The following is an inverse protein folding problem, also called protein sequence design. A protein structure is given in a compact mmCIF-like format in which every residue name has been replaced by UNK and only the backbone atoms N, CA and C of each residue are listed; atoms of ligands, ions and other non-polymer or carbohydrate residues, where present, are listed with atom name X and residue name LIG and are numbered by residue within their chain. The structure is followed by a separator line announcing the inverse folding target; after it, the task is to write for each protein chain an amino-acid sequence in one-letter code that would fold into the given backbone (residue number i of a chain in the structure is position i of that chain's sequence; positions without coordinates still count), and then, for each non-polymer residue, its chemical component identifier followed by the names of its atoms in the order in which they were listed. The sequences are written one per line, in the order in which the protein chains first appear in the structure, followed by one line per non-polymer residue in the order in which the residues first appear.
data_IF_523315332937
#
_entry.id   IF_523315332937
#
_cell.length_a   1.000
_cell.length_b   1.000
_cell.length_c   1.000
_cell.angle_alpha   90.00
_cell.angle_beta   90.00
_cell.angle_gamma   90.00
#
_symmetry.space_group_name_H-M   'P 1'
#
loop_
_entity.id
_entity.type
_entity.pdbx_description
1 polymer ?
#
# COMPACT_ATOMS: atom_id res chain seq x y z
N UNK A 1 -22.66 35.25 17.06
CA UNK A 1 -21.41 35.15 16.59
C UNK A 1 -20.90 33.28 17.16
N UNK A 2 -21.15 32.31 16.57
CA UNK A 2 -20.45 30.98 17.16
C UNK A 2 -20.15 30.26 15.62
N UNK A 3 -18.28 30.41 16.10
CA UNK A 3 -17.61 29.72 14.31
C UNK A 3 -18.00 28.58 14.87
N UNK A 4 -18.77 27.71 13.93
CA UNK A 4 -19.21 26.25 13.61
C UNK A 4 -17.87 25.91 13.09
N UNK A 5 -17.13 25.14 14.12
CA UNK A 5 -16.10 24.32 13.52
C UNK A 5 -16.41 23.39 12.75
N UNK A 6 -15.19 23.75 11.69
CA UNK A 6 -15.28 22.54 10.56
C UNK A 6 -15.17 21.10 10.61
N UNK A 7 -16.88 20.70 10.68
CA UNK A 7 -17.01 19.54 10.78
C UNK A 7 -15.78 18.33 9.77
N UNK A 8 -14.42 18.11 10.03
CA UNK A 8 -13.59 17.28 9.52
C UNK A 8 -14.59 15.87 9.25
N UNK A 9 -14.23 15.19 8.05
CA UNK A 9 -14.54 14.04 8.23
C UNK A 9 -13.94 13.26 8.79
N UNK A 10 -14.81 13.03 10.20
CA UNK A 10 -14.39 12.94 11.36
C UNK A 10 -14.00 11.16 11.45
N UNK A 11 -14.86 10.70 10.50
CA UNK A 11 -14.83 8.94 10.47
C UNK A 11 -13.68 8.47 9.56
N UNK A 12 -13.25 9.34 9.06
CA UNK A 12 -12.05 9.16 7.85
C UNK A 12 -11.33 9.40 8.49
N UNK A 13 -10.67 10.53 9.75
CA UNK A 13 -9.40 10.64 10.11
C UNK A 13 -9.54 10.02 11.19
N UNK A 14 -10.44 9.44 11.36
CA UNK A 14 -10.37 8.23 13.03
C UNK A 14 -10.06 6.70 12.00
N UNK A 15 -10.04 6.44 11.04
CA UNK A 15 -10.01 5.06 10.46
C UNK A 15 -8.32 5.24 10.15
N UNK A 16 -7.85 6.55 9.66
CA UNK A 16 -6.45 7.03 9.62
C UNK A 16 -5.48 6.92 10.94
N UNK A 17 -6.07 7.23 11.82
CA UNK A 17 -5.48 7.60 13.25
C UNK A 17 -5.60 5.69 13.48
N UNK A 18 -6.61 5.26 13.59
CA UNK A 18 -6.46 4.33 13.93
C UNK A 18 -5.36 2.87 13.08
N UNK A 19 -5.48 3.42 12.32
CA UNK A 19 -4.05 2.34 11.02
C UNK A 19 -3.39 2.78 12.01
N UNK A 20 -3.09 4.21 12.47
CA UNK A 20 -1.10 4.24 12.57
C UNK A 20 -1.18 4.47 13.79
N UNK A 21 -1.72 4.07 15.13
CA UNK A 21 -1.98 3.48 15.94
C UNK A 21 -1.46 2.03 16.01
N UNK A 22 -2.24 1.19 15.14
CA UNK A 22 -2.21 -0.01 14.99
C UNK A 22 -0.68 -0.52 14.58
N UNK A 23 0.16 0.30 13.43
CA UNK A 23 1.50 0.39 13.14
C UNK A 23 2.13 0.02 13.95
N UNK A 24 2.11 1.64 15.35
CA UNK A 24 2.83 1.82 16.02
C UNK A 24 3.20 0.74 17.38
N UNK A 25 1.71 0.38 17.25
CA UNK A 25 1.47 -0.78 18.27
C UNK A 25 2.21 -1.87 18.05
N UNK A 26 1.86 -2.49 17.07
CA UNK A 26 2.40 -3.83 16.38
C UNK A 26 4.30 -3.44 15.99
N UNK A 27 4.52 -2.30 15.95
CA UNK A 27 5.97 -1.96 16.18
C UNK A 27 6.72 -2.17 17.28
N UNK A 28 5.95 -1.44 18.01
CA UNK A 28 6.41 -1.49 19.56
C UNK A 28 6.50 -2.68 19.96
N UNK A 29 5.61 -3.81 19.67
CA UNK A 29 5.77 -5.37 20.38
C UNK A 29 7.45 -6.12 19.88
N UNK A 30 7.48 -5.88 18.37
CA UNK A 30 8.52 -6.32 17.67
C UNK A 30 9.26 -5.64 18.61
N UNK A 31 9.86 -4.37 18.80
CA UNK A 31 10.43 -4.21 19.21
C UNK A 31 11.20 -4.37 20.72
N UNK A 32 10.18 -4.55 21.63
CA UNK A 32 10.54 -5.22 22.85
C UNK A 32 10.37 -6.27 22.47
N UNK A 33 9.82 -7.45 21.69
CA UNK A 33 10.39 -9.02 21.68
C UNK A 33 12.05 -8.84 21.13
N UNK A 34 12.73 -7.93 20.34
CA UNK A 34 13.82 -7.94 19.68
C UNK A 34 14.71 -7.38 21.00
N UNK A 35 14.03 -6.78 21.80
CA UNK A 35 14.94 -6.32 22.90
C UNK A 35 15.23 -7.74 24.35
N UNK A 36 13.81 -8.04 24.50
CA UNK A 36 13.84 -9.19 25.05
C UNK A 36 14.59 -10.55 25.24
N UNK A 37 15.05 -10.47 23.59
CA UNK A 37 16.54 -11.71 22.96
C UNK A 37 17.98 -11.07 23.37
N UNK A 38 17.87 -9.92 23.34
CA UNK A 38 18.98 -9.56 24.05
C UNK A 38 19.70 -9.81 25.08
N UNK A 39 17.96 -9.50 26.51
CA UNK A 39 18.32 -9.65 27.93
C UNK A 39 18.76 -10.84 28.01
N UNK A 40 17.75 -12.07 26.87
CA UNK A 40 17.65 -13.16 27.11
C UNK A 40 19.44 -14.05 27.02
N UNK A 41 19.94 -13.35 26.21
CA UNK A 41 21.60 -13.29 25.66
C UNK A 41 22.27 -13.06 26.55
N UNK A 42 22.27 -11.90 27.23
CA UNK A 42 22.81 -11.07 28.70
C UNK A 42 22.34 -12.12 29.64
N UNK A 43 21.77 -13.07 29.81
CA UNK A 43 21.42 -13.89 31.33
C UNK A 43 22.23 -15.32 30.87
N UNK A 44 22.05 -15.92 29.71
CA UNK A 44 22.61 -16.76 29.03
C UNK A 44 24.26 -16.62 29.04
N UNK A 45 24.85 -15.57 29.13
CA UNK A 45 26.34 -15.19 28.89
C UNK A 45 26.74 -15.31 30.32
N UNK A 46 25.87 -14.79 31.64
CA UNK A 46 26.21 -14.79 32.55
C UNK A 46 26.01 -15.93 33.72
N UNK A 47 25.38 -16.79 33.09
CA UNK A 47 25.37 -18.20 33.85
C UNK A 47 26.49 -19.03 33.06
N UNK A 48 27.32 -18.45 32.71
CA UNK A 48 28.49 -19.37 32.61
C UNK A 48 28.79 -20.15 31.51
N UNK A 49 29.17 -21.94 32.02
CA UNK A 49 29.37 -23.00 31.68
C UNK A 49 28.23 -23.91 31.20
N UNK A 50 26.89 -23.52 31.94
CA UNK A 50 25.40 -23.50 31.71
C UNK A 50 25.08 -23.09 30.57
N UNK A 51 25.54 -22.03 29.31
CA UNK A 51 24.77 -21.23 28.71
C UNK A 51 24.12 -22.08 27.63
N UNK A 52 24.81 -23.29 27.29
CA UNK A 52 24.81 -23.89 26.02
C UNK A 52 22.79 -24.50 26.25
N UNK A 53 22.94 -24.60 27.41
CA UNK A 53 21.20 -24.90 28.03
C UNK A 53 20.25 -24.09 27.35
N UNK A 54 20.32 -22.76 27.41
CA UNK A 54 19.92 -21.85 27.05
C UNK A 54 19.75 -21.66 24.87
N UNK A 55 20.44 -22.43 24.59
CA UNK A 55 20.19 -22.32 23.35
C UNK A 55 19.86 -24.06 23.01
N UNK A 56 19.25 -25.05 23.36
CA UNK A 56 18.10 -25.73 23.07
C UNK A 56 17.22 -25.19 22.46
N UNK A 57 16.88 -26.37 21.76
CA UNK A 57 15.14 -26.28 21.07
C UNK A 57 14.06 -25.98 22.62
N UNK A 58 13.36 -24.91 22.50
CA UNK A 58 12.25 -24.48 23.51
C UNK A 58 12.87 -23.86 24.73
N UNK A 59 14.01 -23.63 24.80
CA UNK A 59 15.20 -22.90 26.17
C UNK A 59 14.93 -21.22 25.36
N UNK A 60 15.66 -20.48 26.22
CA UNK A 60 14.60 -19.18 26.61
C UNK A 60 15.25 -18.56 25.69
N UNK A 61 16.16 -18.47 24.46
CA UNK A 61 16.82 -17.86 23.69
C UNK A 61 15.79 -17.91 22.47
N UNK A 62 15.53 -19.38 22.49
CA UNK A 62 15.05 -20.08 21.10
C UNK A 62 13.26 -19.87 21.14
N UNK A 63 12.63 -19.63 22.39
CA UNK A 63 11.25 -18.93 22.75
C UNK A 63 11.24 -17.56 22.23
N UNK A 64 12.35 -16.83 22.74
CA UNK A 64 12.19 -15.54 22.32
C UNK A 64 12.54 -15.03 21.26
N UNK A 65 13.51 -15.47 19.98
CA UNK A 65 13.72 -16.02 18.81
C UNK A 65 12.29 -16.26 17.88
N UNK A 66 11.54 -17.45 18.02
CA UNK A 66 9.84 -17.82 17.59
C UNK A 66 8.91 -16.64 18.16
N UNK A 67 9.34 -15.86 19.19
CA UNK A 67 8.34 -15.22 19.52
C UNK A 67 8.31 -13.85 18.44
N UNK A 68 9.91 -13.17 18.45
CA UNK A 68 9.65 -12.23 17.67
C UNK A 68 9.76 -12.81 16.16
N UNK A 69 9.67 -14.03 15.61
CA UNK A 69 9.42 -14.21 14.52
C UNK A 69 8.12 -14.31 14.26
N UNK A 70 7.52 -14.73 15.04
CA UNK A 70 6.06 -14.16 14.64
C UNK A 70 5.58 -13.53 14.99
N UNK A 71 5.84 -12.12 15.63
CA UNK A 71 5.48 -10.67 15.72
C UNK A 71 6.37 -10.14 14.50
N UNK A 72 7.33 -10.86 13.90
CA UNK A 72 7.96 -10.27 12.25
C UNK A 72 6.92 -10.57 11.50
N UNK A 73 6.22 -11.46 11.64
CA UNK A 73 5.10 -11.62 10.62
C UNK A 73 3.98 -10.88 10.56
N UNK A 74 3.11 -10.29 12.06
CA UNK A 74 2.64 -9.65 11.67
C UNK A 74 2.72 -8.32 11.33
N UNK A 75 3.94 -7.92 11.34
CA UNK A 75 4.36 -6.64 10.83
C UNK A 75 3.57 -6.07 9.47
N UNK A 76 3.49 -7.36 8.66
CA UNK A 76 2.95 -6.93 7.19
C UNK A 76 1.43 -6.79 7.20
N UNK A 77 0.94 -7.27 8.22
CA UNK A 77 -0.64 -7.20 8.52
C UNK A 77 -1.09 -5.79 9.01
N UNK A 78 -0.11 -5.05 9.33
CA UNK A 78 -0.55 -3.55 9.96
C UNK A 78 0.23 -2.37 9.54
N UNK A 79 1.09 -3.12 8.08
CA UNK A 79 1.91 -2.32 7.24
C UNK A 79 2.80 -1.32 7.63
N UNK A 80 4.08 -1.85 8.79
CA UNK A 80 4.91 -1.59 9.21
C UNK A 80 5.60 -1.24 8.26
N UNK A 81 6.75 -0.20 8.15
CA UNK A 81 7.46 0.23 7.40
C UNK A 81 6.86 1.19 6.10
N UNK A 82 5.45 0.90 5.74
CA UNK A 82 5.08 1.66 4.86
C UNK A 82 4.92 3.14 5.09
N UNK A 83 5.19 4.04 4.29
CA UNK A 83 5.02 5.73 3.27
C UNK A 83 3.60 5.99 4.15
N UNK A 84 3.11 6.22 5.00
CA UNK A 84 1.62 6.84 5.36
C UNK A 84 1.09 7.27 4.18
N UNK A 85 1.80 8.06 3.28
CA UNK A 85 0.88 8.96 1.98
C UNK A 85 0.95 8.10 0.61
N UNK A 86 1.91 7.28 0.74
CA UNK A 86 2.29 6.92 -0.56
C UNK A 86 2.23 5.23 -0.73
N UNK A 87 1.36 4.64 -1.19
CA UNK A 87 1.10 3.15 -1.34
C UNK A 87 2.35 2.39 -2.19
N UNK A 88 2.92 1.23 -1.58
CA UNK A 88 3.79 0.78 -2.49
C UNK A 88 3.79 -0.86 -1.75
N UNK A 89 4.99 -1.67 -1.61
CA UNK A 89 5.31 -2.99 -1.53
C UNK A 89 5.37 -3.15 -0.32
N UNK A 90 5.59 -2.17 0.85
CA UNK A 90 5.07 -2.50 2.21
C UNK A 90 4.28 -1.95 2.99
N UNK A 91 3.32 -1.42 1.58
CA UNK A 91 2.03 -0.69 2.10
C UNK A 91 1.18 -1.89 2.60
N UNK A 92 0.22 -2.33 3.30
CA UNK A 92 -1.11 -2.89 3.86
C UNK A 92 -1.79 -2.29 5.07
N UNK A 93 -2.50 -3.03 5.18
CA UNK A 93 -3.55 -3.11 6.66
C UNK A 93 -4.46 -4.32 6.85
N UNK A 94 -4.86 -4.62 7.94
CA UNK A 94 -5.90 -5.82 7.81
C UNK A 94 -7.60 -5.05 7.70
N UNK A 95 -8.12 -5.19 6.41
CA UNK A 95 -9.21 -5.25 6.49
C UNK A 95 -10.46 -5.71 7.05
N UNK A 96 -10.88 -5.55 8.50
CA UNK A 96 -12.01 -5.87 9.29
C UNK A 96 -13.13 -6.09 8.33
N UNK A 97 -13.68 -5.41 7.73
CA UNK A 97 -14.63 -5.85 6.48
C UNK A 97 -14.78 -7.18 6.24
N UNK A 98 -13.31 -7.40 5.83
CA UNK A 98 -12.96 -8.39 4.65
C UNK A 98 -12.79 -9.35 5.22
N UNK A 99 -12.45 -9.38 6.15
CA UNK A 99 -11.34 -10.82 7.39
C UNK A 99 -10.24 -10.72 6.73
N UNK A 100 -9.76 -9.90 6.14
CA UNK A 100 -8.13 -10.24 5.44
C UNK A 100 -7.17 -9.11 5.76
N UNK A 101 -6.14 -9.61 5.15
CA UNK A 101 -4.71 -8.55 5.28
C UNK A 101 -4.67 -8.36 4.08
N UNK A 102 -4.31 -6.79 2.99
CA UNK A 102 -4.27 -6.82 2.40
C UNK A 102 -2.67 -6.04 2.40
N UNK A 103 -1.45 -6.85 1.84
CA UNK A 103 0.04 -6.97 1.98
C UNK A 103 0.49 -7.71 0.66
N UNK A 104 1.75 -7.45 0.38
CA UNK A 104 2.46 -8.25 -0.37
C UNK A 104 2.72 -9.44 -0.19
N UNK A 105 3.03 -9.90 1.02
CA UNK A 105 3.17 -11.21 1.65
C UNK A 105 1.93 -12.02 1.62
N UNK A 106 0.97 -11.22 1.57
CA UNK A 106 -0.46 -12.13 1.75
C UNK A 106 -0.72 -12.81 0.56
N UNK A 107 -0.53 -11.66 -0.57
CA UNK A 107 -0.88 -11.99 -2.13
C UNK A 107 0.45 -12.74 -2.45
N UNK A 108 1.51 -12.51 -2.31
CA UNK A 108 2.52 -13.70 -2.54
C UNK A 108 2.03 -15.04 -2.42
N UNK A 109 1.72 -15.06 -0.72
CA UNK A 109 1.76 -16.37 -0.07
C UNK A 109 0.41 -17.12 -1.00
N UNK A 110 -0.56 -16.37 -1.30
CA UNK A 110 -1.76 -16.99 -2.28
C UNK A 110 -1.47 -17.75 -3.29
N UNK A 111 -0.81 -16.37 -4.20
CA UNK A 111 0.17 -16.62 -5.29
C UNK A 111 0.40 -17.91 -5.67
N UNK A 112 1.79 -17.99 -4.38
CA UNK A 112 2.54 -19.00 -4.83
C UNK A 112 1.62 -20.53 -4.26
N UNK A 113 0.63 -20.53 -3.09
CA UNK A 113 -0.12 -21.66 -3.53
C UNK A 113 -0.75 -21.82 -4.35
N UNK A 114 -1.52 -21.03 -5.29
CA UNK A 114 -2.26 -20.52 -6.40
C UNK A 114 -1.42 -21.57 -7.66
N UNK A 115 -0.47 -21.05 -7.62
CA UNK A 115 0.78 -21.06 -9.09
C UNK A 115 2.06 -22.27 -8.82
N UNK A 116 2.13 -22.67 -7.61
CA UNK A 116 3.07 -23.69 -7.72
C UNK A 116 3.47 -25.01 -8.38
N UNK A 117 1.81 -25.48 -8.71
CA UNK A 117 1.83 -26.67 -9.30
C UNK A 117 2.71 -26.25 -11.18
N UNK A 118 2.29 -25.20 -11.44
CA UNK A 118 2.07 -24.46 -12.98
C UNK A 118 3.57 -23.36 -13.30
N UNK A 119 3.67 -22.61 -12.36
CA UNK A 119 5.39 -22.11 -12.31
C UNK A 119 5.83 -21.96 -11.46
N UNK A 120 6.73 -23.41 -10.75
CA UNK A 120 7.37 -23.33 -9.46
C UNK A 120 8.93 -22.08 -9.71
N UNK A 121 9.11 -22.08 -10.58
CA UNK A 121 10.20 -20.94 -11.22
C UNK A 121 9.99 -19.56 -10.73
N UNK A 122 8.41 -19.22 -11.21
CA UNK A 122 7.93 -18.06 -10.99
C UNK A 122 8.01 -17.70 -9.08
N UNK A 123 7.38 -18.51 -8.51
CA UNK A 123 6.71 -18.81 -6.83
C UNK A 123 7.97 -18.63 -6.17
N UNK A 124 9.33 -19.63 -6.72
CA UNK A 124 10.40 -19.64 -5.56
C UNK A 124 10.80 -18.15 -5.68
N UNK A 125 10.62 -17.13 -6.97
CA UNK A 125 11.07 -15.87 -6.89
C UNK A 125 9.98 -14.89 -6.51
N UNK A 126 9.06 -15.11 -6.20
CA UNK A 126 7.91 -14.79 -5.22
C UNK A 126 8.24 -14.67 -3.72
N UNK A 127 8.51 -16.00 -3.31
CA UNK A 127 8.94 -16.29 -1.80
C UNK A 127 10.37 -15.26 -1.56
N UNK A 128 11.22 -15.42 -2.54
CA UNK A 128 12.52 -14.58 -2.50
C UNK A 128 12.08 -13.07 -2.25
N UNK A 129 11.12 -12.50 -2.80
CA UNK A 129 10.45 -10.87 -2.78
C UNK A 129 9.54 -10.73 -1.09
N UNK A 130 8.84 -11.73 -0.80
CA UNK A 130 8.13 -12.53 0.38
C UNK A 130 9.28 -11.98 1.68
N UNK A 131 10.36 -12.63 1.77
CA UNK A 131 11.52 -12.74 2.17
C UNK A 131 11.67 -11.33 2.45
N UNK A 132 12.44 -10.85 1.43
CA UNK A 132 13.23 -9.72 1.30
C UNK A 132 12.07 -8.34 2.14
N UNK A 133 10.71 -8.58 1.72
CA UNK A 133 9.89 -7.19 2.02
C UNK A 133 9.80 -7.86 3.88
N UNK A 134 9.86 -8.90 4.23
CA UNK A 134 9.85 -9.04 5.49
C UNK A 134 10.72 -8.61 6.24
N UNK A 135 12.11 -8.64 5.66
CA UNK A 135 13.51 -8.05 6.23
C UNK A 135 12.99 -6.72 6.40
N UNK A 136 12.73 -5.89 5.27
CA UNK A 136 12.68 -4.80 4.73
C UNK A 136 11.68 -3.91 5.92
N UNK A 137 10.71 -4.78 6.53
CA UNK A 137 9.53 -3.54 7.33
C UNK A 137 10.45 -3.05 8.80
N UNK A 138 11.23 -4.04 9.43
CA UNK A 138 11.76 -3.28 10.30
C UNK A 138 12.93 -2.04 10.37
N UNK A 139 13.46 -2.12 9.11
CA UNK A 139 14.49 -1.09 8.64
C UNK A 139 13.91 0.07 8.13
N UNK A 140 12.86 -0.46 7.14
CA UNK A 140 12.61 0.65 6.79
C UNK A 140 11.33 1.67 7.65
N UNK A 141 10.92 1.10 8.40
CA UNK A 141 10.51 1.46 10.03
C UNK A 141 11.08 2.43 11.10
N UNK A 142 12.37 2.16 10.93
CA UNK A 142 13.73 2.86 11.55
C UNK A 142 14.09 3.82 10.43
N UNK A 143 13.63 4.09 9.80
CA UNK A 143 13.52 5.24 8.19
C UNK A 143 14.94 4.83 7.32
N UNK A 144 15.24 3.48 7.18
CA UNK A 144 15.84 2.97 5.80
C UNK A 144 15.27 3.05 4.66
N UNK A 145 15.06 4.32 3.72
CA UNK A 145 13.96 3.88 2.78
C UNK A 145 15.43 2.98 1.40
N UNK A 146 15.84 2.74 1.38
CA UNK A 146 16.94 2.03 0.38
C UNK A 146 16.01 0.57 0.12
N UNK A 147 16.18 0.36 1.47
CA UNK A 147 15.18 -1.23 1.35
C UNK A 147 13.95 -1.53 1.14
N UNK A 148 13.30 -0.67 0.84
CA UNK A 148 11.92 -0.42 0.05
C UNK A 148 12.17 -0.09 -1.23
N UNK A 149 13.35 0.38 -2.01
CA UNK A 149 13.92 0.19 -3.52
C UNK A 149 14.38 -1.11 -3.78
N UNK A 150 15.23 -1.19 -2.89
CA UNK A 150 15.80 -2.59 -3.59
C UNK A 150 14.37 -3.99 -3.71
N UNK A 151 13.38 -3.64 -2.73
CA UNK A 151 12.07 -4.64 -2.94
C UNK A 151 11.77 -4.43 -4.03
N UNK A 152 11.33 -3.67 -4.05
CA UNK A 152 10.48 -3.31 -5.64
C UNK A 152 11.76 -2.91 -6.98
N UNK A 153 12.63 -3.32 -6.41
CA UNK A 153 13.81 -3.39 -7.92
C UNK A 153 13.80 -4.92 -7.57
N UNK A 154 13.21 -5.90 -6.73
CA UNK A 154 13.17 -7.46 -6.89
C UNK A 154 11.62 -7.76 -7.68
N UNK A 155 10.15 -6.99 -6.98
CA UNK A 155 9.28 -6.99 -7.08
C UNK A 155 8.92 -6.85 -9.11
N UNK A 156 9.39 -5.70 -9.45
CA UNK A 156 9.33 -5.58 -11.09
C UNK A 156 9.49 -6.55 -12.23
N UNK A 157 10.45 -7.18 -11.91
CA UNK A 157 10.94 -7.89 -12.61
C UNK A 157 9.98 -9.29 -12.65
N UNK A 158 9.68 -9.86 -11.48
CA UNK A 158 8.63 -11.15 -11.55
C UNK A 158 7.13 -10.67 -11.95
N UNK A 159 6.70 -9.02 -11.30
CA UNK A 159 5.16 -8.96 -11.95
C UNK A 159 5.44 -8.40 -13.30
N UNK A 160 6.77 -8.33 -14.37
CA UNK A 160 6.86 -8.72 -15.80
C UNK A 160 6.37 -10.24 -15.99
N UNK A 161 6.86 -11.09 -15.69
CA UNK A 161 7.22 -12.40 -16.26
C UNK A 161 6.03 -12.95 -15.29
N UNK A 162 4.87 -12.52 -14.76
CA UNK A 162 3.80 -13.35 -14.32
C UNK A 162 3.33 -13.68 -15.39
N UNK A 163 2.89 -15.57 -15.14
CA UNK A 163 2.36 -16.51 -15.91
C UNK A 163 0.66 -16.14 -16.34
N UNK A 164 0.08 -15.26 -15.52
CA UNK A 164 -1.25 -14.63 -16.37
C UNK A 164 -1.12 -13.26 -15.91
N UNK A 165 -2.12 -12.72 -16.67
CA UNK A 165 -2.86 -11.22 -16.28
C UNK A 165 -3.48 -11.23 -14.67
N UNK A 166 -4.21 -12.30 -14.29
CA UNK A 166 -4.59 -11.68 -12.86
C UNK A 166 -3.76 -11.99 -12.10
N UNK A 167 -2.38 -12.93 -12.14
CA UNK A 167 -1.16 -12.82 -11.35
C UNK A 167 -0.56 -11.76 -11.14
N UNK A 168 -0.18 -10.80 -12.72
CA UNK A 168 0.21 -9.38 -12.93
C UNK A 168 -0.26 -8.31 -11.99
N UNK A 169 -1.75 -8.47 -12.61
CA UNK A 169 -2.35 -7.53 -11.70
C UNK A 169 -2.37 -7.31 -9.86
N UNK A 170 -2.43 -8.59 -9.43
CA UNK A 170 -2.42 -8.95 -7.99
C UNK A 170 -0.82 -8.02 -7.52
N UNK A 171 0.05 -8.60 -8.31
CA UNK A 171 1.26 -7.70 -8.04
C UNK A 171 1.50 -6.37 -8.38
N UNK A 172 0.94 -6.29 -9.54
CA UNK A 172 0.95 -4.86 -10.30
C UNK A 172 -0.11 -3.82 -8.96
N UNK A 173 -0.80 -4.30 -8.05
CA UNK A 173 -1.64 -3.68 -7.31
C UNK A 173 -0.49 -2.91 -5.85
N UNK A 174 0.22 -3.62 -5.48
CA UNK A 174 1.38 -3.31 -4.39
C UNK A 174 2.38 -2.66 -4.95
N UNK A 175 3.07 -2.39 -5.96
CA UNK A 175 3.73 -0.96 -6.88
C UNK A 175 2.78 0.32 -6.60
N UNK A 176 3.95 0.99 -6.52
CA UNK A 176 3.68 2.69 -6.52
C UNK A 176 2.95 3.26 -7.80
N UNK A 177 2.22 3.84 -7.58
CA UNK A 177 1.27 4.03 -9.28
C UNK A 177 2.32 5.32 -10.33
N UNK A 178 3.79 5.42 -9.80
CA UNK A 178 4.49 5.45 -10.83
C UNK A 178 5.06 4.58 -11.40
N UNK A 179 4.97 3.65 -10.68
CA UNK A 179 6.07 2.29 -11.37
C UNK A 179 5.25 1.48 -11.52
N UNK A 180 3.87 1.60 -11.76
CA UNK A 180 2.85 0.12 -12.29
C UNK A 180 2.86 0.23 -13.89
N UNK A 181 3.35 -0.90 -14.16
CA UNK A 181 3.26 -1.00 -15.44
C UNK A 181 1.59 -0.28 -16.64
N UNK A 182 2.38 0.38 -17.81
CA UNK A 182 0.97 0.81 -18.07
C UNK A 182 0.52 -0.49 -19.22
N UNK A 183 -0.42 -0.43 -18.89
CA UNK A 183 -1.65 -1.47 -20.02
C UNK A 183 -1.76 -1.25 -21.52
N UNK A 184 -1.71 -2.02 -21.96
CA UNK A 184 -1.63 -1.73 -23.80
C UNK A 184 -3.29 -1.34 -23.66
N UNK A 185 -4.52 -1.93 -22.93
CA UNK A 185 -5.60 -1.29 -23.35
C UNK A 185 -6.24 -0.79 -21.77
N UNK A 186 -6.21 0.31 -22.04
CA UNK A 186 -6.38 1.77 -20.58
C UNK A 186 -7.79 1.31 -20.00
N UNK A 187 -8.32 0.51 -20.59
CA UNK A 187 -10.03 0.07 -19.81
C UNK A 187 -9.65 -0.81 -18.84
N UNK A 188 -8.68 -1.31 -18.71
CA UNK A 188 -8.51 -2.51 -17.79
C UNK A 188 -8.25 -1.85 -16.81
N UNK A 189 -7.76 -0.31 -16.61
CA UNK A 189 -8.08 0.23 -15.30
C UNK A 189 -9.26 0.60 -14.87
N UNK A 190 -10.48 0.41 -15.40
CA UNK A 190 -11.36 0.24 -15.05
C UNK A 190 -11.54 -0.99 -13.86
N UNK A 191 -12.24 -0.85 -12.54
CA UNK A 191 -12.15 -1.37 -11.13
C UNK A 191 -13.97 -1.50 -10.36
N UNK A 192 -14.06 -2.13 -10.28
CA UNK A 192 -15.23 -2.68 -9.23
C UNK A 192 -14.60 -3.70 -8.15
N UNK A 193 -13.69 -3.44 -7.85
CA UNK A 193 -13.34 -4.76 -6.36
C UNK A 193 -13.22 -3.82 -5.16
N UNK A 194 -13.34 -4.85 -4.21
CA UNK A 194 -13.86 -4.22 -2.40
C UNK A 194 -12.70 -3.59 -2.12
N UNK A 195 -11.30 -3.06 -2.59
CA UNK A 195 -10.24 -1.67 -1.99
C UNK A 195 -10.55 -1.21 -2.91
N UNK A 196 -10.98 -1.00 -3.91
CA UNK A 196 -10.77 0.67 -5.02
C UNK A 196 -11.96 -0.04 -6.02
N UNK A 197 -12.87 1.35 -6.21
CA UNK A 197 -13.80 1.47 -7.62
C UNK A 197 -12.90 2.78 -8.05
N UNK A 198 -13.21 2.21 -9.58
CA UNK A 198 -12.62 3.55 -10.61
C UNK A 198 -13.29 3.49 -11.62
N UNK A 199 -14.50 4.44 -11.76
CA UNK A 199 -15.13 4.24 -12.79
C UNK A 199 -15.03 5.73 -13.72
N UNK A 200 -14.96 5.36 -14.75
CA UNK A 200 -14.19 6.80 -16.16
C UNK A 200 -14.80 6.02 -17.48
N UNK A 201 -14.98 6.68 -18.13
CA UNK A 201 -15.64 6.60 -20.07
C UNK A 201 -15.06 7.34 -20.27
N UNK A 202 -14.19 6.65 -21.67
CA UNK A 202 -13.40 7.13 -23.15
C UNK A 202 -14.29 7.61 -24.13
N UNK A 203 -14.19 8.70 -24.39
CA UNK A 203 -14.94 9.44 -25.51
C UNK A 203 -13.63 10.18 -26.43
N UNK A 204 -13.33 9.48 -27.42
CA UNK A 204 -12.43 10.02 -28.33
C UNK A 204 -11.09 10.20 -28.13
N UNK A 205 -10.10 11.26 -27.84
CA UNK A 205 -9.02 11.52 -27.21
C UNK A 205 -9.14 11.68 -25.60
N UNK A 206 -10.50 11.68 -25.06
CA UNK A 206 -10.85 12.26 -23.58
C UNK A 206 -11.21 10.89 -22.62
N UNK A 207 -10.80 10.72 -21.58
CA UNK A 207 -11.53 10.06 -20.55
C UNK A 207 -11.81 10.93 -19.49
N UNK A 208 -13.37 10.55 -19.48
CA UNK A 208 -14.44 10.97 -18.35
C UNK A 208 -14.30 10.27 -17.00
N UNK A 209 -13.42 10.88 -16.11
CA UNK A 209 -13.16 10.26 -14.81
C UNK A 209 -14.82 10.41 -13.89
N UNK A 210 -15.27 9.45 -13.46
CA UNK A 210 -16.21 9.94 -12.71
C UNK A 210 -16.13 9.11 -11.29
N UNK A 211 -15.45 8.36 -10.98
CA UNK A 211 -15.04 8.42 -9.34
C UNK A 211 -13.76 7.62 -9.40
N UNK A 212 -12.94 7.89 -8.26
CA UNK A 212 -12.19 6.55 -7.53
C UNK A 212 -12.44 6.99 -6.17
N UNK A 213 -13.12 5.33 -5.96
CA UNK A 213 -13.64 5.24 -4.79
C UNK A 213 -12.81 4.53 -3.54
N UNK A 214 -12.12 4.73 -2.30
CA UNK A 214 -11.25 3.91 -1.71
C UNK A 214 -11.96 3.08 -0.55
N UNK A 215 -11.89 2.09 -0.38
CA UNK A 215 -12.18 1.28 0.97
C UNK A 215 -12.04 2.03 2.39
N UNK A 216 -13.00 2.58 2.56
CA UNK A 216 -12.84 3.50 4.19
C UNK A 216 -11.59 3.04 5.04
N UNK A 217 -11.45 1.69 5.00
CA UNK A 217 -10.46 1.14 6.14
C UNK A 217 -9.24 1.51 5.48
N UNK A 218 -9.11 2.03 3.99
CA UNK A 218 -7.24 2.04 3.17
C UNK A 218 -7.11 3.74 3.64
N UNK A 219 -8.21 4.26 3.49
CA UNK A 219 -8.22 5.62 3.65
C UNK A 219 -6.81 6.02 3.86
N UNK A 220 -5.87 7.31 3.39
CA UNK A 220 -5.57 7.85 4.15
C UNK A 220 -3.75 7.16 3.84
N UNK A 221 -4.22 5.44 3.33
CA UNK A 221 -2.93 5.24 2.85
C UNK A 221 -1.64 5.11 1.52
N UNK A 222 -2.71 6.16 0.91
CA UNK A 222 -1.97 6.14 -0.49
C UNK A 222 -2.56 5.95 -1.81
N UNK A 223 -3.37 4.58 -1.23
CA UNK A 223 -3.86 3.69 -2.10
C UNK A 223 -4.70 4.49 -3.90
N UNK A 224 -5.93 5.42 -3.11
CA UNK A 224 -6.39 6.47 -4.48
C UNK A 224 -5.15 7.13 -5.66
N UNK A 225 -4.40 7.74 -4.41
CA UNK A 225 -3.17 8.57 -5.31
C UNK A 225 -2.32 7.52 -6.10
N UNK A 226 -2.41 6.14 -5.78
CA UNK A 226 -1.44 5.43 -6.69
C UNK A 226 -1.96 5.41 -7.98
N UNK A 227 -3.42 4.95 -7.42
CA UNK A 227 -4.79 4.54 -8.67
C UNK A 227 -4.87 6.00 -9.18
N UNK A 228 -4.92 7.09 -8.93
CA UNK A 228 -4.79 7.91 -10.10
C UNK A 228 -3.58 8.46 -10.55
N UNK A 229 -2.36 8.17 -9.94
CA UNK A 229 -1.35 8.62 -10.73
C UNK A 229 -0.62 6.88 -11.99
N UNK A 230 -1.26 6.08 -11.69
CA UNK A 230 -1.57 5.02 -12.96
C UNK A 230 -1.94 4.75 -14.36
N UNK A 231 -3.35 5.87 -13.43
CA UNK A 231 -4.58 6.70 -14.53
C UNK A 231 -3.94 7.61 -15.68
N UNK A 232 -3.14 8.10 -14.49
CA UNK A 232 -2.23 10.02 -15.48
C UNK A 232 -1.57 9.15 -16.41
N UNK A 233 -0.49 8.24 -15.78
CA UNK A 233 0.79 8.00 -16.85
C UNK A 233 -0.18 7.07 -17.63
N UNK A 234 -0.60 6.54 -17.70
CA UNK A 234 -1.37 5.69 -18.76
C UNK A 234 -2.04 6.60 -19.74
N UNK A 235 -3.30 7.61 -18.82
CA UNK A 235 -3.48 8.37 -20.28
C UNK A 235 -2.64 9.31 -20.61
N UNK A 236 -1.42 9.27 -20.16
CA UNK A 236 -0.02 10.18 -20.56
C UNK A 236 0.76 9.23 -21.91
N UNK A 237 0.63 7.96 -21.80
CA UNK A 237 1.30 7.04 -22.80
C UNK A 237 0.35 6.54 -23.80
N UNK A 238 -0.86 7.33 -23.51
CA UNK A 238 -1.97 6.92 -24.74
C UNK A 238 -2.76 8.26 -25.07
N UNK A 239 -2.20 9.08 -25.20
CA UNK A 239 -2.14 10.54 -25.24
C UNK A 239 -3.57 11.29 -25.32
N UNK A 240 -3.98 10.81 -24.05
CA UNK A 240 -5.43 11.17 -23.82
C UNK A 240 -5.33 12.30 -22.45
N UNK A 241 -6.40 13.25 -22.94
CA UNK A 241 -7.18 13.82 -21.71
C UNK A 241 -7.81 13.37 -20.54
N UNK A 242 -7.52 13.91 -19.45
CA UNK A 242 -8.66 13.32 -18.55
C UNK A 242 -9.43 14.68 -17.73
N UNK A 243 -10.78 14.53 -17.91
CA UNK A 243 -11.85 15.82 -17.59
C UNK A 243 -12.46 14.57 -16.38
N UNK A 244 -13.03 15.70 -15.63
CA UNK A 244 -13.81 14.91 -14.27
C UNK A 244 -14.35 16.18 -13.70
N UNK A 245 -15.29 15.82 -12.99
CA UNK A 245 -16.10 17.29 -12.07
C UNK A 245 -16.39 16.31 -10.38
N UNK A 246 -15.35 17.75 -10.08
CA UNK A 246 -15.61 17.41 -8.39
C UNK A 246 -16.77 17.74 -7.86
N UNK A 247 -17.50 16.65 -7.55
CA UNK A 247 -18.91 16.37 -6.89
C UNK A 247 -18.94 16.41 -5.41
N UNK A 248 -19.72 16.77 -4.84
CA UNK A 248 -19.44 17.00 -3.51
C UNK A 248 -20.11 15.64 -2.98
N UNK A 249 -19.84 15.06 -1.99
CA UNK A 249 -20.15 13.29 -1.55
C UNK A 249 -20.69 13.32 -0.78
N UNK A 250 -21.20 14.44 0.17
CA UNK A 250 -21.80 14.65 1.08
C UNK A 250 -22.15 16.12 1.20
N UNK A 251 -23.93 16.66 1.41
CA UNK A 251 -24.30 18.19 0.83
C UNK A 251 -24.02 18.93 2.01
N UNK A 252 -23.24 18.17 3.43
CA UNK A 252 -22.96 19.36 4.31
C UNK A 252 -21.32 19.24 4.94
N UNK A 253 -20.87 19.03 4.05
CA UNK A 253 -19.34 19.20 3.94
C UNK A 253 -18.59 20.17 2.92
N UNK A 254 -18.47 21.41 3.66
CA UNK A 254 -18.34 22.74 2.23
C UNK A 254 -16.53 22.77 2.57
N UNK A 255 -16.04 21.82 3.10
CA UNK A 255 -14.36 21.67 3.11
C UNK A 255 -13.97 19.90 2.33
N UNK A 256 -14.78 19.40 1.65
CA UNK A 256 -14.83 18.46 0.79
C UNK A 256 -13.77 18.75 -0.82
N UNK A 257 -14.92 19.73 -1.23
CA UNK A 257 -14.36 20.00 -2.55
C UNK A 257 -12.90 20.83 -2.76
N UNK A 258 -12.44 21.69 -1.74
CA UNK A 258 -11.19 21.88 -1.64
C UNK A 258 -10.47 20.68 -1.46
N UNK A 259 -10.35 20.41 -0.39
CA UNK A 259 -9.04 19.09 0.08
C UNK A 259 -9.26 18.29 -1.52
N UNK A 260 -10.08 17.80 -2.27
CA UNK A 260 -10.42 17.18 -3.38
C UNK A 260 -9.56 18.04 -4.82
N UNK A 261 -9.60 19.26 -4.79
CA UNK A 261 -8.97 19.86 -6.22
C UNK A 261 -7.98 19.91 -5.53
N UNK A 262 -7.41 20.13 -4.34
CA UNK A 262 -5.92 19.89 -3.71
C UNK A 262 -5.29 19.10 -4.08
N UNK A 263 -5.94 17.93 -3.80
CA UNK A 263 -5.74 16.38 -4.42
C UNK A 263 -5.59 16.34 -5.64
N UNK A 264 -6.14 16.70 -6.83
CA UNK A 264 -6.07 16.88 -8.02
C UNK A 264 -5.29 17.65 -8.63
N UNK A 265 -4.69 18.51 -7.82
CA UNK A 265 -3.71 19.81 -8.00
C UNK A 265 -2.22 18.67 -7.95
N UNK A 266 -2.34 18.42 -7.08
CA UNK A 266 -0.79 17.52 -7.02
C UNK A 266 -0.39 16.50 -7.64
N UNK A 267 -1.84 16.14 -8.49
CA UNK A 267 -1.58 15.30 -10.12
C UNK A 267 -1.41 15.92 -10.85
N UNK A 268 -1.53 17.04 -10.83
CA UNK A 268 -1.09 17.99 -12.12
C UNK A 268 -2.49 18.15 -13.32
N UNK A 269 -3.99 18.50 -12.12
CA UNK A 269 -5.18 18.68 -12.81
C UNK A 269 -4.92 20.45 -12.91
N UNK A 270 -5.64 20.90 -13.40
CA UNK A 270 -6.39 22.45 -13.76
C UNK A 270 -7.38 22.04 -13.35
N UNK A 271 -7.71 22.84 -12.24
CA UNK A 271 -9.54 23.15 -11.13
C UNK A 271 -10.11 24.06 -11.68
N UNK A 272 -10.93 24.23 -11.91
CA UNK A 272 -11.85 25.53 -12.04
C UNK A 272 -13.04 25.28 -11.58
N UNK A 273 -12.95 26.34 -10.21
CA UNK A 273 -14.43 25.84 -9.26
C UNK A 273 -15.27 27.19 -9.55
N UNK A 274 -15.15 27.53 -10.51
CA UNK A 274 -16.26 28.49 -11.16
C UNK A 274 -17.20 27.91 -11.80
N UNK A 275 -16.87 26.94 -12.61
CA UNK A 275 -17.46 25.66 -13.34
C UNK A 275 -17.87 24.75 -12.55
N UNK A 276 -18.23 24.49 -11.46
CA UNK A 276 -18.73 23.66 -10.53
C UNK A 276 -18.06 22.52 -10.37
N UNK A 277 -16.44 22.86 -10.08
CA UNK A 277 -15.50 22.03 -9.76
C UNK A 277 -14.94 21.31 -10.99
N UNK A 278 -15.41 21.86 -12.25
CA UNK A 278 -14.38 20.46 -12.89
C UNK A 278 -12.73 20.65 -13.11
N UNK A 279 -12.88 19.73 -13.57
CA UNK A 279 -11.32 19.45 -13.50
C UNK A 279 -10.50 18.45 -15.07
N UNK A 280 -9.40 18.97 -14.80
CA UNK A 280 -9.01 18.72 -16.50
C UNK A 280 -7.53 18.74 -16.28
N UNK A 281 -7.07 17.46 -16.93
CA UNK A 281 -5.16 17.10 -17.42
C UNK A 281 -5.13 16.87 -18.34
N UNK A 282 -4.27 17.91 -19.16
CA UNK A 282 -3.69 17.65 -20.70
C UNK A 282 -2.66 16.36 -20.31
N UNK A 283 -2.42 15.27 -21.48
CA UNK A 283 -1.26 14.82 -21.51
C UNK A 283 0.17 15.52 -21.46
N UNK A 284 0.83 14.88 -20.66
CA UNK A 284 2.47 15.24 -20.31
C UNK A 284 3.17 15.99 -22.10
N UNK A 285 2.81 15.01 -23.11
CA UNK A 285 3.02 15.04 -24.24
C UNK A 285 2.89 17.09 -25.03
N UNK A 286 1.78 17.16 -24.62
CA UNK A 286 0.94 18.48 -24.74
C UNK A 286 1.42 19.32 -24.27
N UNK A 287 2.24 19.33 -22.94
CA UNK A 287 2.26 20.65 -21.93
C UNK A 287 3.96 20.96 -21.89
N UNK A 288 4.58 20.54 -23.17
CA UNK A 288 6.20 21.10 -23.49
C UNK A 288 6.31 22.93 -24.52
#
# INVERSE_FOLDING_TARGET
MSEGQPFRDARADEHARQLEEQRLQAWSNYLKASAGIADSRIQANLTGWKRWLHHLPGASIDKATARRDALRRELSEHGVGADDRLWGVLSGARVRSLGTSVCLETTIADLVREYEPTAPHWTRQLERVAQAAGEARPLAATGDRAVVAEVIEQLLPVTRIAPDEQARQRLTDHLPGTLRPVPADITTLRRSDTLVEVVFDIYADTIKLDNITVNPELRGTGLGSAVLAHLCRSADAHHLYIVGQLVPTFRDDDSAVPRLADWCRRHGFSVNERLGGRIVRSPASVGA
#
